data_IF_226684145012
#
_entry.id   IF_226684145012
#
_cell.length_a   1.000
_cell.length_b   1.000
_cell.length_c   1.000
_cell.angle_alpha   90.00
_cell.angle_beta   90.00
_cell.angle_gamma   90.00
#
_symmetry.space_group_name_H-M   'P 1'
#
loop_
_entity.id
_entity.type
_entity.pdbx_description
1 polymer ?
#
# COMPACT_ATOMS: atom_id res chain seq x y z
N UNK A 1 -30.32 22.69 58.78
CA UNK A 1 -29.94 21.55 58.73
C UNK A 1 -29.18 21.72 57.09
N UNK A 2 -27.88 21.97 56.69
CA UNK A 2 -26.84 21.69 55.67
C UNK A 2 -27.11 20.45 54.91
N UNK A 3 -27.60 20.31 53.80
CA UNK A 3 -27.35 19.00 52.89
C UNK A 3 -26.33 19.39 52.26
N UNK A 4 -24.96 18.17 52.41
CA UNK A 4 -23.68 18.19 51.14
C UNK A 4 -24.15 17.74 50.03
N UNK A 5 -23.92 18.71 49.02
CA UNK A 5 -23.70 18.73 47.87
C UNK A 5 -22.61 17.43 47.24
N UNK A 6 -23.54 16.14 46.77
CA UNK A 6 -22.53 14.97 46.63
C UNK A 6 -22.08 15.50 45.04
N UNK A 7 -20.77 15.75 44.79
CA UNK A 7 -19.97 15.56 43.52
C UNK A 7 -20.26 14.43 43.05
N UNK A 8 -21.02 13.91 41.92
CA UNK A 8 -21.15 13.61 41.05
C UNK A 8 -20.04 13.01 39.81
N UNK A 9 -18.99 12.94 40.14
CA UNK A 9 -17.73 12.39 38.94
C UNK A 9 -18.28 11.31 37.78
N UNK A 10 -18.62 12.18 36.99
CA UNK A 10 -19.00 11.54 35.67
C UNK A 10 -17.59 10.81 35.21
N UNK A 11 -17.25 9.39 35.48
CA UNK A 11 -16.80 9.06 34.15
C UNK A 11 -16.88 9.33 32.97
N UNK A 12 -16.16 9.84 32.30
CA UNK A 12 -16.55 10.06 30.52
C UNK A 12 -15.38 9.31 29.84
N UNK A 13 -15.50 8.02 29.72
CA UNK A 13 -14.98 6.41 29.27
C UNK A 13 -14.34 7.21 27.84
N UNK A 14 -13.22 7.62 27.84
CA UNK A 14 -13.06 8.07 26.31
C UNK A 14 -12.96 6.46 25.57
N UNK A 15 -14.01 6.25 25.01
CA UNK A 15 -13.62 5.07 24.03
C UNK A 15 -12.32 5.17 23.19
N UNK A 16 -11.27 4.86 23.44
CA UNK A 16 -9.85 4.85 22.97
C UNK A 16 -10.29 4.02 21.67
N UNK A 17 -10.22 4.20 20.65
CA UNK A 17 -10.49 3.85 19.21
C UNK A 17 -9.10 2.86 19.16
N UNK A 18 -9.34 1.79 18.58
CA UNK A 18 -7.95 1.04 18.68
C UNK A 18 -7.03 1.27 17.71
N UNK A 19 -5.94 1.97 17.65
CA UNK A 19 -4.67 2.26 16.53
C UNK A 19 -4.15 0.37 16.22
N UNK A 20 -3.67 1.25 15.20
CA UNK A 20 -3.10 -0.11 14.60
C UNK A 20 -2.67 -0.12 12.85
N UNK A 21 -1.70 -0.25 12.52
CA UNK A 21 -1.30 -0.97 11.37
C UNK A 21 -2.08 -1.98 10.90
N UNK A 22 -2.75 -1.73 9.88
CA UNK A 22 -3.93 -3.07 9.78
C UNK A 22 -3.54 -3.53 8.20
N UNK A 23 -2.54 -2.62 7.39
CA UNK A 23 -1.93 -3.33 6.16
C UNK A 23 -0.18 -2.62 5.76
N UNK A 24 0.54 -3.38 5.93
CA UNK A 24 2.15 -2.54 5.28
C UNK A 24 2.55 -2.50 6.53
N UNK A 25 3.66 -1.91 6.73
CA UNK A 25 4.21 -1.31 5.79
C UNK A 25 4.73 -2.36 4.15
N UNK A 26 4.74 -1.51 3.14
CA UNK A 26 5.14 -1.91 1.99
C UNK A 26 6.64 -1.49 1.08
N UNK A 27 7.43 -1.32 0.87
CA UNK A 27 7.93 -0.32 -0.02
C UNK A 27 7.50 -0.46 -1.53
N UNK A 28 7.90 0.66 -2.44
CA UNK A 28 6.99 0.72 -3.77
C UNK A 28 8.50 0.53 -4.41
N UNK A 29 8.38 1.98 -5.44
CA UNK A 29 9.57 2.23 -5.95
C UNK A 29 11.04 2.89 -5.02
N UNK A 30 11.95 2.07 -5.35
CA UNK A 30 13.28 1.79 -4.37
C UNK A 30 14.32 2.16 -5.57
N UNK A 31 15.16 3.03 -4.78
CA UNK A 31 16.42 3.57 -5.39
C UNK A 31 17.48 3.03 -4.57
N UNK A 32 18.56 3.20 -5.26
CA UNK A 32 20.22 3.44 -4.22
C UNK A 32 20.16 4.55 -3.05
N UNK A 33 19.46 5.32 -3.10
CA UNK A 33 19.22 6.53 -1.86
C UNK A 33 17.48 6.79 -1.47
N UNK A 34 16.84 6.52 -2.22
CA UNK A 34 15.20 6.33 -1.50
C UNK A 34 14.84 4.81 -1.74
N UNK A 35 13.70 5.62 -0.58
CA UNK A 35 12.43 4.13 -0.91
C UNK A 35 11.03 5.01 -0.76
N UNK A 36 10.00 4.58 -1.46
CA UNK A 36 8.09 5.13 -1.62
C UNK A 36 8.04 4.23 -0.07
N UNK A 37 7.06 4.25 0.98
CA UNK A 37 6.62 3.51 1.59
C UNK A 37 5.18 3.79 1.57
N UNK A 38 4.02 2.91 1.58
CA UNK A 38 2.73 2.65 2.14
C UNK A 38 2.47 1.94 3.10
N UNK A 39 1.79 2.31 3.75
CA UNK A 39 0.63 1.63 5.22
C UNK A 39 -0.77 1.81 4.96
N UNK A 40 -2.02 1.05 5.49
CA UNK A 40 -2.89 1.06 5.83
C UNK A 40 -3.17 0.96 7.69
N UNK A 41 -3.50 2.92 7.78
CA UNK A 41 -3.54 2.66 9.51
C UNK A 41 -4.98 2.99 9.76
N UNK A 42 -4.99 2.44 11.10
CA UNK A 42 -6.40 2.38 11.77
C UNK A 42 -6.58 2.81 12.91
N UNK A 43 -7.44 3.92 12.93
CA UNK A 43 -7.75 5.37 14.10
C UNK A 43 -6.24 5.53 14.27
N UNK A 44 -5.52 6.12 13.38
CA UNK A 44 -4.40 7.14 13.00
C UNK A 44 -4.47 8.37 12.35
N UNK A 45 -4.43 9.61 12.57
CA UNK A 45 -4.38 10.71 12.30
C UNK A 45 -2.93 10.84 11.90
N UNK A 46 -1.70 11.29 12.58
CA UNK A 46 -0.48 11.64 12.53
C UNK A 46 0.44 10.32 12.75
N UNK A 47 1.40 9.68 12.09
CA UNK A 47 2.20 8.81 12.99
C UNK A 47 3.78 9.40 13.16
N UNK A 48 4.50 8.99 13.64
CA UNK A 48 6.03 9.39 13.62
C UNK A 48 6.49 7.76 13.03
N UNK A 49 7.66 8.22 11.96
CA UNK A 49 8.47 7.07 11.55
C UNK A 49 10.15 6.80 12.11
N UNK A 50 10.63 6.07 12.35
CA UNK A 50 12.07 6.18 12.63
C UNK A 50 12.37 4.86 11.88
N UNK A 51 13.26 5.38 10.53
CA UNK A 51 14.43 4.21 10.22
C UNK A 51 15.58 4.38 10.58
N UNK A 52 16.33 3.10 10.92
CA UNK A 52 17.58 3.45 11.52
C UNK A 52 18.64 2.26 10.80
N UNK A 53 19.60 2.36 10.41
CA UNK A 53 20.21 1.68 9.25
C UNK A 53 20.80 0.42 10.24
N UNK A 54 20.75 -1.27 9.69
CA UNK A 54 21.76 -2.05 10.89
C UNK A 54 22.57 -1.95 11.04
N UNK A 55 23.46 -1.80 9.95
CA UNK A 55 24.96 -1.48 9.92
C UNK A 55 25.53 -0.72 9.95
N UNK A 56 25.24 0.40 10.23
CA UNK A 56 25.12 1.92 10.77
C UNK A 56 24.05 2.91 11.19
N UNK A 57 24.58 2.23 13.03
CA UNK A 57 23.61 3.00 14.12
C UNK A 57 23.67 4.41 13.77
N UNK A 58 24.71 5.45 13.36
CA UNK A 58 24.44 7.19 13.29
C UNK A 58 23.97 7.42 11.97
N UNK A 59 23.28 6.45 11.20
CA UNK A 59 22.40 6.44 10.30
C UNK A 59 20.71 6.58 10.41
N UNK A 60 20.29 7.50 10.63
CA UNK A 60 18.80 7.59 11.63
C UNK A 60 17.85 7.93 10.81
N UNK A 61 16.95 8.35 10.26
CA UNK A 61 15.89 9.26 9.49
C UNK A 61 14.67 9.02 10.46
N UNK A 62 13.93 10.12 10.76
CA UNK A 62 12.71 10.44 11.47
C UNK A 62 12.21 11.27 10.47
N UNK A 63 10.47 11.23 10.67
CA UNK A 63 9.88 11.99 10.13
C UNK A 63 8.70 12.28 11.03
N UNK A 64 7.44 12.71 10.31
CA UNK A 64 5.79 12.31 10.86
C UNK A 64 5.12 12.52 9.39
N UNK A 65 4.50 12.02 9.52
CA UNK A 65 3.10 11.69 8.36
C UNK A 65 1.86 11.74 8.79
N UNK A 66 0.91 12.44 8.11
CA UNK A 66 -0.85 12.30 8.52
C UNK A 66 -1.45 11.13 7.38
N UNK A 67 -2.42 10.70 7.86
CA UNK A 67 -3.32 9.81 7.34
C UNK A 67 -4.19 10.55 5.60
N UNK A 68 -3.84 10.23 4.85
CA UNK A 68 -4.69 10.71 3.04
C UNK A 68 -6.09 10.15 3.18
N UNK A 69 -6.77 10.99 4.14
CA UNK A 69 -7.78 10.90 4.12
C UNK A 69 -9.39 10.98 3.45
N UNK A 70 -9.01 11.02 2.61
CA UNK A 70 -9.51 11.31 1.19
C UNK A 70 -10.08 10.09 0.74
N UNK A 71 -9.09 8.81 0.83
CA UNK A 71 -9.30 7.81 0.71
C UNK A 71 -9.36 6.53 2.16
N UNK A 72 -10.35 7.10 3.50
CA UNK A 72 -10.00 6.19 4.32
C UNK A 72 -11.96 5.46 4.07
N UNK A 73 -11.73 4.17 5.16
CA UNK A 73 -12.92 3.52 4.79
C UNK A 73 -12.85 3.12 6.47
N UNK A 74 -13.86 3.47 6.87
CA UNK A 74 -14.19 2.82 8.59
C UNK A 74 -13.02 2.92 9.65
N UNK A 75 -12.56 4.86 9.11
CA UNK A 75 -11.35 5.08 9.90
C UNK A 75 -9.66 4.07 9.76
N UNK A 76 -9.93 3.68 8.54
CA UNK A 76 -8.88 3.13 7.96
C UNK A 76 -8.46 3.78 6.78
N UNK A 77 -7.20 4.59 7.26
CA UNK A 77 -6.68 4.93 5.75
C UNK A 77 -4.92 5.07 5.41
N UNK A 78 -5.00 5.36 4.40
CA UNK A 78 -3.45 5.28 4.07
C UNK A 78 -2.59 6.34 4.34
N UNK A 79 -1.35 5.78 4.46
CA UNK A 79 0.12 6.45 4.64
C UNK A 79 0.93 6.26 3.58
N UNK A 80 1.61 7.66 2.56
CA UNK A 80 2.25 7.65 2.00
C UNK A 80 3.50 8.11 2.08
N UNK A 81 4.62 8.25 2.07
CA UNK A 81 5.80 8.99 2.28
C UNK A 81 7.02 8.31 1.81
N UNK A 82 8.08 9.57 1.57
CA UNK A 82 9.33 8.72 0.68
C UNK A 82 10.66 8.77 1.84
N UNK A 83 11.56 7.97 1.90
CA UNK A 83 12.54 8.44 2.84
C UNK A 83 13.60 8.46 1.72
N UNK A 84 14.20 9.37 2.02
CA UNK A 84 15.59 9.85 1.03
C UNK A 84 17.05 9.83 1.93
N UNK A 85 18.03 9.86 1.31
CA UNK A 85 19.55 10.35 1.30
C UNK A 85 19.72 8.76 2.66
N UNK A 86 19.25 8.09 2.04
CA UNK A 86 19.49 6.24 2.28
C UNK A 86 21.00 6.23 1.43
N UNK A 87 21.42 5.09 2.20
CA UNK A 87 22.69 4.91 2.15
C UNK A 87 22.26 3.62 0.94
N UNK A 88 23.50 3.60 0.06
CA UNK A 88 23.04 2.34 -1.41
C UNK A 88 23.36 0.80 -0.68
N UNK A 89 22.41 0.12 -0.79
CA UNK A 89 22.70 -1.55 -0.46
C UNK A 89 22.39 -1.54 1.24
N UNK A 90 21.54 -0.10 1.56
CA UNK A 90 21.08 -0.41 2.83
C UNK A 90 20.21 -1.26 3.57
N UNK A 91 20.24 -1.82 4.56
CA UNK A 91 19.17 -2.67 5.04
C UNK A 91 18.66 -1.81 6.58
N UNK A 92 17.74 -1.27 6.55
CA UNK A 92 17.21 0.06 7.71
C UNK A 92 15.85 -0.98 8.44
N UNK A 93 15.69 -1.02 9.75
CA UNK A 93 14.44 -1.45 10.73
C UNK A 93 13.90 0.08 10.43
N UNK A 94 12.60 -0.10 10.13
CA UNK A 94 11.30 0.91 10.29
C UNK A 94 10.65 0.67 10.83
N UNK A 95 10.36 1.93 12.17
CA UNK A 95 9.68 2.04 12.90
C UNK A 95 8.18 2.61 12.38
N UNK A 96 7.03 2.12 13.20
CA UNK A 96 5.75 3.21 12.80
C UNK A 96 5.30 3.44 14.38
N UNK A 97 5.24 4.88 14.38
CA UNK A 97 5.33 5.05 16.39
C UNK A 97 3.76 6.21 16.24
N UNK A 98 3.36 5.59 17.35
CA UNK A 98 1.97 6.83 17.24
C UNK A 98 2.11 6.58 19.02
N UNK A 99 1.79 7.41 19.44
CA UNK A 99 1.18 8.04 20.88
C UNK A 99 2.09 7.36 21.80
N UNK A 100 3.80 7.41 21.42
CA UNK A 100 4.71 6.56 21.98
C UNK A 100 4.66 5.17 21.84
N UNK A 101 3.72 4.73 21.23
CA UNK A 101 3.94 2.73 20.49
C UNK A 101 4.61 2.80 19.61
N UNK A 102 5.14 1.64 19.39
CA UNK A 102 5.59 1.05 18.00
C UNK A 102 4.16 0.21 17.62
N UNK A 103 3.80 0.65 16.44
CA UNK A 103 2.56 -0.10 15.89
C UNK A 103 2.78 -1.28 14.91
N UNK A 104 4.26 -0.66 13.95
CA UNK A 104 4.73 -1.80 13.23
C UNK A 104 6.43 -1.86 12.85
N UNK A 105 7.33 -2.20 13.22
CA UNK A 105 8.53 -2.43 13.03
C UNK A 105 8.70 -3.83 12.13
N UNK A 106 9.74 -3.29 10.92
CA UNK A 106 10.11 -4.25 9.78
C UNK A 106 11.55 -3.61 8.79
N UNK A 107 12.12 -4.58 8.39
CA UNK A 107 12.89 -4.18 7.83
C UNK A 107 12.82 -3.62 6.64
N UNK A 108 13.41 -2.62 5.84
CA UNK A 108 13.25 -2.15 4.32
C UNK A 108 14.77 -1.70 4.06
N UNK A 109 14.82 -2.12 2.48
CA UNK A 109 16.25 -2.15 1.83
C UNK A 109 16.44 -1.03 0.65
N UNK A 110 17.48 -0.71 0.45
CA UNK A 110 17.77 0.36 -0.73
C UNK A 110 18.28 -0.73 -2.06
N UNK A 111 18.43 -0.66 -3.12
CA UNK A 111 19.18 -1.25 -4.19
C UNK A 111 20.39 -0.67 -4.49
N UNK A 112 20.96 -1.06 -5.70
CA UNK A 112 22.49 -1.23 -6.05
C UNK A 112 21.82 -0.34 -6.96
N UNK A 113 23.05 0.91 -7.10
CA UNK A 113 23.12 1.93 -8.15
C UNK A 113 22.69 0.85 -9.87
N UNK A 114 21.77 2.15 -10.79
CA UNK A 114 21.66 1.14 -11.95
C UNK A 114 22.91 -0.29 -12.76
N UNK A 115 24.21 -0.15 -11.78
CA UNK A 115 24.97 -0.90 -12.51
C UNK A 115 24.40 -2.46 -13.27
N UNK A 116 25.53 -2.77 -13.89
CA UNK A 116 25.20 -4.60 -14.33
C UNK A 116 25.20 -5.57 -12.84
N UNK A 117 23.86 -6.07 -13.02
CA UNK A 117 24.18 -7.22 -11.87
C UNK A 117 22.39 -7.95 -12.42
N UNK A 118 23.27 -9.62 -11.67
CA UNK A 118 21.91 -10.33 -11.76
C UNK A 118 20.80 -9.97 -10.84
N UNK A 119 19.69 -10.26 -11.50
CA UNK A 119 17.94 -10.10 -10.98
C UNK A 119 17.23 -11.09 -11.27
N UNK A 120 16.30 -11.02 -10.46
CA UNK A 120 15.12 -12.09 -10.28
C UNK A 120 13.57 -11.21 -10.03
N UNK A 121 12.48 -11.11 -10.74
CA UNK A 121 11.29 -10.75 -10.36
C UNK A 121 10.48 -11.66 -10.43
N UNK A 122 9.20 -10.86 -9.99
CA UNK A 122 7.79 -11.94 -9.76
C UNK A 122 6.95 -11.04 -10.51
N UNK A 123 6.23 -11.62 -11.40
CA UNK A 123 4.80 -11.13 -12.17
C UNK A 123 3.71 -12.09 -12.21
N UNK A 124 2.72 -11.24 -12.35
CA UNK A 124 1.31 -11.80 -11.93
C UNK A 124 0.60 -10.57 -12.12
N UNK A 125 -0.97 -11.04 -12.89
CA UNK A 125 -2.61 -10.38 -12.79
C UNK A 125 -3.17 -11.54 -12.10
N UNK A 126 -4.38 -10.55 -12.53
CA UNK A 126 -5.79 -11.50 -11.89
C UNK A 126 -6.13 -12.07 -10.46
N UNK A 127 -5.38 -11.14 -9.40
CA UNK A 127 -5.34 -11.28 -8.28
C UNK A 127 -6.53 -11.46 -7.36
N UNK A 128 -7.53 -11.94 -7.76
CA UNK A 128 -8.95 -12.14 -6.91
C UNK A 128 -8.81 -12.16 -5.64
N UNK A 129 -9.69 -11.41 -4.99
CA UNK A 129 -9.55 -11.14 -3.66
C UNK A 129 -11.17 -10.63 -2.92
N UNK A 130 -11.69 -12.12 -2.57
CA UNK A 130 -13.21 -11.68 -2.18
C UNK A 130 -12.90 -10.92 -0.95
N UNK A 131 -14.18 -9.80 -0.58
CA UNK A 131 -14.20 -9.01 0.35
C UNK A 131 -15.64 -9.16 1.08
N UNK A 132 -16.53 -10.20 0.55
CA UNK A 132 -17.97 -10.11 0.95
C UNK A 132 -18.58 -11.51 0.42
N UNK A 133 -20.12 -11.07 0.05
CA UNK A 133 -20.87 -12.48 -0.54
C UNK A 133 -20.12 -12.98 -1.80
N UNK A 134 -18.76 -11.61 -2.56
CA UNK A 134 -18.25 -11.99 -3.76
C UNK A 134 -17.16 -13.45 -3.60
N UNK A 135 -17.12 -13.78 -2.43
CA UNK A 135 -16.17 -15.20 -2.40
C UNK A 135 -16.87 -16.29 -2.26
N UNK A 136 -18.10 -16.32 -2.75
CA UNK A 136 -18.95 -17.37 -3.37
C UNK A 136 -19.11 -17.53 -4.92
N UNK A 137 -18.53 -16.47 -5.56
CA UNK A 137 -18.35 -16.45 -6.88
C UNK A 137 -17.55 -17.73 -7.34
N UNK A 138 -16.07 -17.49 -6.53
CA UNK A 138 -14.88 -18.45 -7.05
C UNK A 138 -14.70 -19.36 -5.66
N UNK A 139 -15.39 -20.19 -5.65
CA UNK A 139 -15.19 -21.57 -4.79
C UNK A 139 -13.40 -21.93 -4.83
N UNK A 140 -13.46 -22.09 -6.08
CA UNK A 140 -11.74 -22.25 -6.16
C UNK A 140 -10.56 -21.20 -6.10
N UNK A 141 -11.17 -19.71 -5.52
CA UNK A 141 -10.00 -18.76 -5.50
C UNK A 141 -8.83 -19.18 -4.18
N UNK A 142 -8.12 -19.65 -4.59
CA UNK A 142 -7.00 -19.63 -3.45
C UNK A 142 -5.96 -18.73 -3.67
N UNK A 143 -6.48 -18.00 -2.61
CA UNK A 143 -5.28 -16.81 -2.28
C UNK A 143 -3.93 -17.20 -1.99
N UNK A 144 -3.86 -19.15 -1.47
CA UNK A 144 -2.86 -19.61 -1.61
C UNK A 144 -1.15 -19.05 -1.96
N UNK A 145 -1.61 -18.81 -3.26
CA UNK A 145 -0.11 -17.79 -4.01
C UNK A 145 0.21 -17.05 -3.64
N UNK A 146 -0.29 -16.33 -2.89
CA UNK A 146 0.21 -15.17 -1.69
C UNK A 146 1.44 -15.54 -0.90
N UNK A 147 0.89 -16.79 -0.07
CA UNK A 147 1.88 -17.35 0.44
C UNK A 147 3.26 -18.12 -0.15
N UNK A 148 2.86 -18.42 -1.27
CA UNK A 148 4.00 -19.17 -1.91
C UNK A 148 5.02 -17.55 -2.65
N UNK A 149 4.24 -16.88 -2.94
CA UNK A 149 5.16 -15.35 -3.24
C UNK A 149 5.96 -14.84 -2.13
N UNK A 150 5.08 -14.61 -1.15
CA UNK A 150 5.59 -14.44 0.32
C UNK A 150 7.24 -15.20 0.45
N UNK A 151 6.75 -16.81 0.28
CA UNK A 151 8.58 -17.17 1.10
C UNK A 151 9.39 -17.18 0.03
N UNK A 152 9.30 -16.66 -1.31
CA UNK A 152 9.69 -16.44 -2.41
C UNK A 152 11.26 -15.78 -2.34
N UNK A 153 12.51 -15.67 -1.78
CA UNK A 153 13.76 -15.20 -1.71
C UNK A 153 14.08 -14.92 -2.52
N UNK A 154 14.52 -15.34 -3.62
CA UNK A 154 14.74 -14.62 -4.90
C UNK A 154 14.54 -13.85 -5.64
N UNK A 155 13.14 -13.36 -5.39
CA UNK A 155 12.44 -12.50 -6.36
C UNK A 155 12.34 -10.76 -5.44
N UNK A 156 13.67 -9.91 -6.12
CA UNK A 156 13.96 -8.40 -6.16
C UNK A 156 12.58 -7.13 -5.62
N UNK A 157 11.60 -8.05 -6.76
CA UNK A 157 10.44 -7.15 -6.75
C UNK A 157 9.30 -7.82 -7.60
N UNK A 158 8.51 -7.41 -7.41
CA UNK A 158 6.64 -7.98 -8.04
C UNK A 158 6.66 -7.12 -9.13
N UNK A 159 6.37 -7.42 -10.04
CA UNK A 159 5.43 -6.90 -11.07
C UNK A 159 3.69 -7.17 -11.50
N UNK A 160 3.20 -6.30 -10.41
CA UNK A 160 1.43 -6.70 -10.80
C UNK A 160 0.46 -6.05 -12.47
N UNK A 161 0.55 -7.00 -13.34
CA UNK A 161 0.13 -6.25 -14.49
C UNK A 161 -1.56 -6.32 -14.73
N UNK A 162 -2.07 -6.20 -13.89
CA UNK A 162 -3.49 -5.63 -13.61
C UNK A 162 -4.34 -6.63 -13.18
N UNK A 163 -5.65 -6.38 -12.91
CA UNK A 163 -6.42 -6.96 -12.39
C UNK A 163 -6.20 -7.15 -10.97
N UNK A 164 -5.46 -6.69 -10.16
CA UNK A 164 -5.51 -6.68 -8.84
C UNK A 164 -6.09 -6.65 -7.50
N UNK A 165 -7.02 -5.60 -7.91
CA UNK A 165 -8.58 -5.57 -7.25
C UNK A 165 -9.70 -5.13 -8.26
N UNK A 166 -10.53 -6.49 -7.80
CA UNK A 166 -11.30 -6.32 -9.13
C UNK A 166 -12.73 -5.73 -8.28
N UNK A 167 -12.89 -4.48 -8.86
CA UNK A 167 -13.90 -3.67 -8.38
C UNK A 167 -15.15 -3.97 -9.51
N UNK A 168 -16.12 -4.70 -8.52
CA UNK A 168 -17.08 -5.43 -8.91
C UNK A 168 -18.61 -4.70 -8.55
N UNK A 169 -19.82 -4.36 -9.69
CA UNK A 169 -21.14 -3.71 -9.96
C UNK A 169 -20.78 -2.48 -9.41
N UNK A 170 -21.23 -2.82 -7.73
CA UNK A 170 -21.45 -1.25 -7.24
C UNK A 170 -19.89 -0.62 -6.67
N UNK A 171 -18.93 -0.97 -6.73
CA UNK A 171 -17.70 -0.81 -6.10
C UNK A 171 -16.91 0.18 -7.35
N UNK A 172 -17.36 -0.34 -8.03
CA UNK A 172 -16.57 0.90 -9.41
C UNK A 172 -17.85 2.03 -9.43
N UNK A 173 -19.05 2.26 -8.71
CA UNK A 173 -19.94 3.49 -9.31
C UNK A 173 -19.58 4.42 -8.27
N UNK A 174 -18.43 4.47 -7.13
CA UNK A 174 -18.14 6.07 -7.00
C UNK A 174 -16.79 5.51 -6.36
N UNK A 175 -16.33 6.53 -6.02
CA UNK A 175 -15.13 6.65 -5.49
C UNK A 175 -15.09 5.79 -4.02
N UNK A 176 -15.57 6.39 -3.10
CA UNK A 176 -16.02 5.95 -1.69
C UNK A 176 -16.09 4.11 -1.55
N UNK A 177 -16.87 3.74 -2.51
CA UNK A 177 -17.16 2.40 -3.09
C UNK A 177 -15.68 1.47 -3.55
N UNK A 178 -15.21 1.84 -4.21
CA UNK A 178 -13.70 1.74 -4.40
C UNK A 178 -12.65 1.50 -3.47
N UNK A 179 -12.70 2.49 -2.54
CA UNK A 179 -12.30 2.84 -1.58
C UNK A 179 -12.35 1.47 -0.25
N UNK A 180 -13.23 1.46 -0.16
CA UNK A 180 -13.94 0.38 0.55
C UNK A 180 -13.58 -0.99 -0.16
N UNK A 181 -13.56 -0.83 -0.98
CA UNK A 181 -12.76 -2.75 -1.63
C UNK A 181 -11.81 -2.93 -1.58
N UNK A 182 -10.62 -1.53 -2.25
CA UNK A 182 -9.36 -1.57 -1.89
C UNK A 182 -8.76 -1.54 -0.40
N UNK A 183 -9.54 -1.05 0.74
CA UNK A 183 -9.19 -0.73 2.08
C UNK A 183 -9.24 -2.45 2.64
N UNK A 184 -10.44 -3.17 2.14
CA UNK A 184 -10.67 -4.80 2.49
C UNK A 184 -9.90 -5.22 1.85
N UNK A 185 -9.41 -5.41 0.29
CA UNK A 185 -8.10 -6.42 -0.04
C UNK A 185 -6.94 -6.35 0.66
N UNK A 186 -6.40 -4.43 0.84
CA UNK A 186 -5.44 -4.59 1.47
C UNK A 186 -4.80 -5.35 3.03
N UNK A 187 -6.36 -5.31 3.70
CA UNK A 187 -6.31 -5.90 4.65
C UNK A 187 -6.12 -7.54 5.04
N UNK A 188 -6.74 -8.35 3.35
CA UNK A 188 -6.65 -9.54 3.33
C UNK A 188 -4.95 -9.96 3.89
N UNK A 189 -5.15 -11.42 5.03
CA UNK A 189 -3.78 -11.55 5.72
C UNK A 189 -2.62 -12.04 4.51
N UNK A 190 -3.23 -13.43 3.74
CA UNK A 190 -2.25 -13.38 2.92
C UNK A 190 -1.40 -12.42 1.86
N UNK A 191 -2.37 -11.46 1.71
CA UNK A 191 -1.68 -10.36 0.53
C UNK A 191 -0.94 -9.79 1.48
N UNK A 192 -1.66 -9.57 2.57
CA UNK A 192 -0.68 -8.64 3.12
C UNK A 192 0.69 -9.02 3.83
N UNK A 193 1.27 -10.29 3.72
CA UNK A 193 2.58 -10.80 4.21
C UNK A 193 2.84 -10.83 3.07
N UNK A 194 2.61 -11.36 1.97
CA UNK A 194 3.39 -10.78 0.66
C UNK A 194 3.84 -9.23 0.47
N UNK A 195 3.01 -8.60 0.72
CA UNK A 195 3.55 -6.86 0.31
C UNK A 195 4.72 -6.54 1.33
N UNK A 196 4.53 -7.00 2.53
CA UNK A 196 6.08 -6.91 3.45
C UNK A 196 7.31 -7.56 2.73
N UNK A 197 7.26 -8.39 1.36
CA UNK A 197 8.46 -9.39 0.71
C UNK A 197 9.22 -8.13 -0.02
N UNK A 198 8.55 -7.54 -0.77
CA UNK A 198 8.97 -6.83 -2.21
C UNK A 198 9.24 -5.98 -2.53
N UNK A 199 9.50 -5.45 -3.38
CA UNK A 199 9.23 -4.05 -3.71
C UNK A 199 7.65 -3.86 -4.80
N UNK A 200 6.96 -3.68 -4.34
CA UNK A 200 5.65 -3.46 -5.56
C UNK A 200 5.45 -2.08 -6.31
N UNK A 201 5.17 -2.93 -7.88
CA UNK A 201 5.56 -1.99 -9.01
C UNK A 201 3.76 -2.12 -9.65
N UNK A 202 2.87 -1.55 -9.79
CA UNK A 202 1.82 -1.56 -10.30
C UNK A 202 0.83 -1.29 -11.43
N UNK A 203 0.74 -1.78 -12.40
CA UNK A 203 -0.20 -1.64 -13.75
C UNK A 203 -1.46 -1.72 -13.57
N UNK A 204 -2.69 -1.57 -13.93
CA UNK A 204 -4.24 -1.87 -13.98
C UNK A 204 -4.52 -2.72 -14.92
N UNK A 205 -5.87 -3.03 -14.95
CA UNK A 205 -6.30 -4.25 -15.96
C UNK A 205 -7.92 -3.14 -15.25
N UNK A 206 -8.54 -3.91 -16.77
CA UNK A 206 -10.41 -3.51 -16.85
C UNK A 206 -10.71 -3.50 -15.34
N UNK A 207 -10.65 -4.89 -14.52
CA UNK A 207 -10.99 -4.82 -12.89
C UNK A 207 -10.93 -4.03 -12.08
N UNK A 208 -9.39 -3.15 -11.76
CA UNK A 208 -8.80 -2.44 -11.15
C UNK A 208 -9.39 -0.73 -11.78
N UNK A 209 -9.85 -0.66 -13.65
CA UNK A 209 -10.18 0.30 -13.84
C UNK A 209 -12.20 0.74 -14.16
N UNK A 210 -12.70 -0.35 -13.55
CA UNK A 210 -14.41 -0.20 -13.76
C UNK A 210 -14.94 -1.79 -14.46
N UNK A 211 -16.07 -1.46 -15.17
CA UNK A 211 -16.56 -2.67 -15.43
C UNK A 211 -15.62 -3.53 -16.67
N UNK A 212 -16.07 -4.77 -16.49
CA UNK A 212 -15.86 -5.40 -18.04
C UNK A 212 -15.01 -5.04 -19.02
N UNK A 213 -14.10 -5.26 -19.22
CA UNK A 213 -13.72 -4.73 -20.82
C UNK A 213 -13.86 -3.19 -21.08
N UNK A 214 -13.79 -2.56 -20.05
CA UNK A 214 -14.02 -1.06 -20.27
C UNK A 214 -12.75 -0.44 -20.45
N UNK A 215 -12.74 0.81 -21.23
CA UNK A 215 -11.72 1.92 -21.72
C UNK A 215 -12.16 3.10 -21.24
N UNK A 216 -11.18 3.90 -22.44
CA UNK A 216 -11.22 5.26 -21.93
C UNK A 216 -12.62 6.19 -21.56
N UNK A 217 -13.33 5.45 -22.34
CA UNK A 217 -14.93 5.72 -22.11
C UNK A 217 -15.88 5.61 -21.22
N UNK A 218 -15.03 4.92 -20.15
CA UNK A 218 -15.24 5.03 -18.80
C UNK A 218 -15.89 5.96 -17.95
N UNK A 219 -16.98 6.33 -17.40
CA UNK A 219 -17.50 7.46 -17.28
C UNK A 219 -17.18 7.88 -15.52
N UNK A 220 -16.14 6.70 -14.89
CA UNK A 220 -15.73 6.86 -13.28
C UNK A 220 -14.45 6.73 -13.37
N UNK A 221 -13.81 6.84 -14.82
CA UNK A 221 -12.05 6.46 -14.79
C UNK A 221 -10.90 7.19 -14.26
N UNK A 222 -11.95 8.28 -13.73
CA UNK A 222 -11.10 9.32 -12.50
C UNK A 222 -11.52 8.82 -11.46
N UNK A 223 -12.06 8.41 -10.96
CA UNK A 223 -12.24 7.49 -9.59
C UNK A 223 -11.36 6.60 -9.54
N UNK A 224 -11.11 5.56 -10.78
CA UNK A 224 -10.00 4.46 -10.82
C UNK A 224 -8.68 5.42 -10.63
N UNK A 225 -8.21 6.31 -11.30
CA UNK A 225 -6.94 7.09 -11.25
C UNK A 225 -6.63 6.90 -9.77
N UNK A 226 -7.52 8.14 -8.86
CA UNK A 226 -7.11 8.68 -7.48
C UNK A 226 -7.62 7.54 -7.11
N UNK A 227 -8.00 6.50 -6.84
CA UNK A 227 -7.76 4.55 -6.07
C UNK A 227 -6.51 4.64 -6.44
N UNK A 228 -6.00 4.52 -7.39
CA UNK A 228 -4.56 3.21 -8.12
C UNK A 228 -3.70 3.85 -7.31
N UNK A 229 -3.73 5.22 -7.26
CA UNK A 229 -2.40 6.14 -7.14
C UNK A 229 -2.38 6.57 -5.50
N UNK A 230 -3.86 6.39 -4.82
CA UNK A 230 -3.58 6.52 -3.47
C UNK A 230 -3.35 5.18 -2.41
N UNK A 231 -3.44 3.89 -3.62
CA UNK A 231 -2.76 2.38 -3.23
C UNK A 231 -1.81 2.05 -3.76
N UNK A 232 -0.90 2.55 -4.32
CA UNK A 232 0.27 2.05 -5.19
C UNK A 232 1.35 3.22 -5.07
N UNK A 233 2.57 2.98 -4.99
CA UNK A 233 3.64 3.82 -4.87
C UNK A 233 4.75 3.56 -5.96
N UNK A 234 4.41 3.87 -7.24
CA UNK A 234 5.02 3.56 -8.13
C UNK A 234 6.11 5.03 -8.57
N UNK A 235 6.77 4.62 -9.57
CA UNK A 235 7.94 5.42 -9.11
C UNK A 235 8.01 7.21 -9.90
N UNK A 236 6.97 7.20 -10.89
CA UNK A 236 6.60 8.49 -11.75
C UNK A 236 5.52 9.46 -10.53
N UNK A 237 5.64 10.86 -10.21
CA UNK A 237 4.62 11.44 -9.82
C UNK A 237 3.01 10.90 -10.51
N UNK A 238 2.11 11.08 -10.58
CA UNK A 238 0.88 9.99 -10.90
C UNK A 238 0.54 11.05 -12.20
N UNK A 239 1.00 10.16 -13.19
CA UNK A 239 0.69 11.16 -14.99
C UNK A 239 -0.96 11.48 -14.64
N UNK A 240 -0.98 12.87 -15.88
CA UNK A 240 -2.63 13.12 -15.32
C UNK A 240 -3.26 12.23 -16.44
N UNK A 241 -3.02 11.38 -17.01
CA UNK A 241 -3.66 10.70 -17.81
C UNK A 241 -3.31 9.52 -17.90
N UNK A 242 -3.07 8.41 -16.77
CA UNK A 242 -3.05 7.17 -16.94
C UNK A 242 -2.18 6.62 -15.52
N UNK A 243 -1.64 5.51 -15.29
CA UNK A 243 -1.08 5.23 -14.66
C UNK A 243 0.69 4.49 -15.14
N UNK A 244 0.93 4.42 -16.25
CA UNK A 244 2.08 4.09 -17.30
C UNK A 244 3.48 5.18 -16.48
N UNK A 245 4.36 4.17 -16.23
CA UNK A 245 5.81 4.70 -15.90
C UNK A 245 6.71 3.70 -16.51
N UNK A 246 8.21 4.20 -16.23
CA UNK A 246 9.10 3.44 -16.57
C UNK A 246 9.83 2.96 -15.26
N UNK A 247 10.73 2.54 -15.21
CA UNK A 247 11.52 2.64 -14.06
C UNK A 247 13.21 1.72 -14.39
N UNK A 248 14.35 2.25 -14.15
CA UNK A 248 15.77 1.54 -14.11
C UNK A 248 15.75 0.31 -12.93
N UNK A 249 16.59 -0.83 -13.39
CA UNK A 249 16.63 -2.08 -12.36
C UNK A 249 17.82 -2.66 -12.83
N UNK A 250 18.90 -2.52 -12.01
CA UNK A 250 19.99 -2.65 -12.79
C UNK A 250 20.58 -2.27 -14.09
N UNK A 251 21.05 -3.39 -14.74
CA UNK A 251 21.07 -2.85 -16.79
C UNK A 251 20.07 -2.88 -17.21
N UNK A 252 18.68 -2.94 -17.02
CA UNK A 252 17.79 -2.54 -17.71
C UNK A 252 16.91 -1.61 -17.31
N UNK A 253 15.65 -0.92 -18.42
CA UNK A 253 14.65 -0.24 -18.12
C UNK A 253 13.08 -0.98 -18.50
N UNK A 254 12.32 -0.85 -17.63
CA UNK A 254 11.20 -1.61 -17.87
C UNK A 254 10.10 -0.50 -18.14
N UNK A 255 9.45 -0.47 -19.01
CA UNK A 255 8.08 0.20 -19.52
C UNK A 255 6.78 -0.60 -19.49
N UNK A 256 6.08 0.33 -18.38
CA UNK A 256 5.25 0.25 -18.00
C UNK A 256 3.68 0.32 -18.39
N UNK A 257 3.08 0.14 -19.19
CA UNK A 257 2.45 0.85 -20.24
C UNK A 257 0.83 0.77 -19.38
N UNK A 258 -0.13 1.38 -19.99
CA UNK A 258 -1.51 1.55 -19.84
C UNK A 258 -2.43 1.65 -20.50
N UNK A 259 -3.17 0.12 -20.92
CA UNK A 259 -4.11 0.25 -21.63
C UNK A 259 -5.72 0.08 -21.42
N UNK A 260 -5.89 1.17 -20.59
CA UNK A 260 -7.21 1.51 -20.21
C UNK A 260 -7.83 3.10 -20.47
N UNK A 261 -6.77 3.82 -20.01
CA UNK A 261 -7.18 5.25 -19.68
C UNK A 261 -7.07 5.92 -21.20
N UNK A 262 -6.60 6.07 -22.24
CA UNK A 262 -6.74 6.78 -22.87
C UNK A 262 -7.42 5.64 -24.59
N UNK A 263 -7.60 4.61 -23.89
CA UNK A 263 -7.61 3.52 -24.99
C UNK A 263 -9.34 4.11 -25.77
#
# INVERSE_FOLDING_TARGET
>A
MRIPLLLILSLISILSVAQSVVSGPFQGHTTSHSTKVWFLGKGLDTVQYKAYNLMDSADIHTGSISADYDYCHKNSCPFKFELGNLKELGTYNLQIIADGKVLSDQEIQTIRNYDVDDFSFLIGSCAFIGTGKDKLYKLWNSTRIFNTLAAENNGDFMLWMGDNVYLMGKDYKSLNKSIKRYAKVRQHKKLNRFLKTKFHYAIWDDHDYGPNNCDGTFPQKENSKKIFDAFWQNPNAPHKNGIYFSMKYADIELFMLDDRYNR
#
